data_IF_055842279145
#
_entry.id   IF_055842279145
#
_cell.length_a   1.000
_cell.length_b   1.000
_cell.length_c   1.000
_cell.angle_alpha   90.00
_cell.angle_beta   90.00
_cell.angle_gamma   90.00
#
_symmetry.space_group_name_H-M   'P 1'
#
loop_
_entity.id
_entity.type
_entity.pdbx_description
1 polymer ?
#
# COMPACT_ATOMS: atom_id res chain seq x y z
N UNK A 1 0.58 -17.98 -7.44
CA UNK A 1 0.03 -17.20 -6.70
C UNK A 1 1.50 -15.69 -7.62
N UNK A 2 0.37 -14.89 -7.96
CA UNK A 2 1.12 -14.02 -8.70
C UNK A 2 1.36 -12.60 -7.55
N UNK A 3 2.71 -12.04 -7.78
CA UNK A 3 3.10 -10.90 -7.16
C UNK A 3 3.16 -9.58 -8.06
N UNK A 4 2.07 -8.62 -7.96
CA UNK A 4 2.13 -7.42 -8.79
C UNK A 4 2.72 -6.07 -8.35
N UNK A 5 3.54 -5.79 -8.85
CA UNK A 5 3.95 -4.13 -8.33
C UNK A 5 2.95 -3.16 -9.05
N UNK A 6 2.15 -2.01 -8.18
CA UNK A 6 1.35 -1.39 -8.71
C UNK A 6 2.04 0.04 -8.23
N UNK A 7 2.27 0.80 -9.09
CA UNK A 7 3.17 2.09 -9.08
C UNK A 7 2.81 3.05 -10.30
N UNK A 8 2.92 3.93 -9.98
CA UNK A 8 2.55 5.13 -10.80
C UNK A 8 3.93 6.12 -10.77
N UNK A 9 4.57 6.28 -11.64
CA UNK A 9 6.07 6.78 -11.60
C UNK A 9 6.07 8.06 -12.93
N UNK A 10 6.35 9.27 -12.38
CA UNK A 10 6.98 10.26 -13.12
C UNK A 10 8.20 9.86 -14.41
N UNK A 11 7.93 10.70 -15.47
CA UNK A 11 9.42 10.44 -16.41
C UNK A 11 10.40 10.67 -15.76
N UNK A 12 10.98 11.19 -14.60
CA UNK A 12 12.39 11.44 -13.61
C UNK A 12 12.03 10.65 -12.69
N UNK A 13 11.52 9.20 -13.01
CA UNK A 13 11.15 8.48 -11.15
C UNK A 13 10.80 8.83 -10.28
N UNK A 14 10.28 9.68 -10.31
CA UNK A 14 9.55 10.49 -9.13
C UNK A 14 7.91 9.34 -8.59
N UNK A 15 7.57 9.17 -7.16
CA UNK A 15 6.63 8.42 -7.11
C UNK A 15 5.95 9.21 -5.67
N UNK A 16 6.36 9.70 -5.13
CA UNK A 16 6.00 10.89 -3.93
C UNK A 16 6.92 11.88 -3.68
N UNK A 17 6.31 13.00 -2.73
CA UNK A 17 6.86 13.94 -2.29
C UNK A 17 6.43 14.44 -0.70
N UNK A 18 7.06 14.32 0.40
CA UNK A 18 6.80 14.60 1.58
C UNK A 18 5.78 13.72 2.07
N UNK A 19 5.77 12.30 1.86
CA UNK A 19 4.66 11.31 1.96
C UNK A 19 3.12 11.22 1.31
N UNK A 20 3.39 12.57 0.28
CA UNK A 20 2.09 12.26 -0.52
C UNK A 20 2.46 11.94 -1.89
N UNK A 21 1.68 12.00 -3.16
CA UNK A 21 1.94 11.68 -4.18
C UNK A 21 1.55 13.57 -4.82
N UNK A 22 3.04 14.03 -5.62
CA UNK A 22 3.34 15.22 -6.11
C UNK A 22 2.37 15.83 -7.08
N UNK A 23 1.05 14.90 -7.34
CA UNK A 23 0.07 15.11 -8.09
C UNK A 23 -1.19 14.67 -7.88
N UNK A 24 -1.91 15.01 -8.22
CA UNK A 24 -3.65 14.63 -8.16
C UNK A 24 -4.17 14.30 -9.57
N UNK A 25 -4.10 12.90 -10.10
CA UNK A 25 -4.81 11.97 -10.89
C UNK A 25 -6.14 11.56 -10.90
N UNK A 26 -7.39 11.92 -10.51
CA UNK A 26 -8.13 10.89 -10.15
C UNK A 26 -8.46 9.78 -11.17
N UNK A 27 -7.82 9.89 -12.30
CA UNK A 27 -8.10 8.57 -13.25
C UNK A 27 -7.54 7.62 -12.59
N UNK A 28 -6.20 7.89 -11.97
CA UNK A 28 -5.40 6.97 -12.00
C UNK A 28 -5.56 6.29 -10.48
N UNK A 29 -6.22 6.72 -9.29
CA UNK A 29 -6.66 6.45 -8.17
C UNK A 29 -7.54 5.49 -8.35
N UNK A 30 -8.76 5.90 -9.44
CA UNK A 30 -9.58 5.04 -9.79
C UNK A 30 -9.74 3.81 -10.70
N UNK A 31 -8.59 4.19 -11.46
CA UNK A 31 -7.85 2.69 -11.80
C UNK A 31 -6.97 1.53 -10.96
N UNK A 32 -6.39 2.04 -9.60
CA UNK A 32 -5.80 1.60 -8.38
C UNK A 32 -6.89 0.57 -8.04
N UNK A 33 -8.07 1.62 -7.60
CA UNK A 33 -9.08 1.24 -7.11
C UNK A 33 -9.69 -0.19 -7.58
N UNK A 34 -10.11 0.00 -8.38
CA UNK A 34 -10.78 -1.11 -9.58
C UNK A 34 -9.79 -2.50 -9.66
N UNK A 35 -8.46 -1.99 -9.91
CA UNK A 35 -6.96 -3.12 -9.90
C UNK A 35 -7.11 -3.86 -8.66
N UNK A 36 -7.33 -3.06 -7.74
CA UNK A 36 -7.02 -3.84 -6.69
C UNK A 36 -8.29 -4.39 -5.96
N UNK A 37 -9.19 -4.21 -6.12
CA UNK A 37 -10.80 -4.67 -5.25
C UNK A 37 -10.75 -5.88 -4.89
N UNK A 38 -10.79 -6.37 -3.58
CA UNK A 38 -11.15 -7.90 -3.33
C UNK A 38 -9.73 -8.00 -3.20
N UNK A 39 -8.52 -7.49 -3.75
CA UNK A 39 -6.84 -8.06 -3.21
C UNK A 39 -6.15 -7.87 -2.20
N UNK A 40 -5.23 -8.74 -1.76
CA UNK A 40 -4.18 -8.46 -0.30
C UNK A 40 -3.74 -7.29 -1.25
N UNK A 41 -3.33 -5.85 -0.55
CA UNK A 41 -2.33 -4.50 0.01
C UNK A 41 -1.50 -4.52 0.49
N UNK A 42 0.05 -5.02 0.15
CA UNK A 42 1.03 -5.17 1.23
C UNK A 42 1.65 -3.79 0.54
N UNK A 43 1.86 -2.40 1.80
CA UNK A 43 2.49 -0.97 1.63
C UNK A 43 3.19 -0.81 2.81
N UNK A 44 4.68 -0.22 2.72
CA UNK A 44 5.39 0.14 3.77
C UNK A 44 4.47 1.39 4.78
N UNK A 45 5.03 0.65 6.18
CA UNK A 45 4.43 2.00 6.84
C UNK A 45 4.27 3.78 6.75
N UNK A 46 5.63 3.76 5.92
CA UNK A 46 5.53 5.35 5.77
C UNK A 46 4.59 5.75 4.24
N UNK A 47 4.17 4.90 3.27
CA UNK A 47 3.22 4.83 2.43
C UNK A 47 1.73 5.05 3.30
N UNK A 48 1.02 3.78 4.50
CA UNK A 48 0.28 3.94 5.15
C UNK A 48 -0.13 5.48 5.52
N UNK A 49 0.45 5.70 5.98
CA UNK A 49 0.91 6.95 7.19
C UNK A 49 0.44 8.28 5.74
N UNK A 50 1.17 8.46 5.02
CA UNK A 50 0.56 9.08 3.94
C UNK A 50 -0.60 9.07 3.23
N UNK A 51 -1.80 7.44 3.24
CA UNK A 51 -3.16 7.54 2.97
C UNK A 51 -3.61 7.89 3.99
N UNK A 52 -3.30 7.50 5.76
CA UNK A 52 -4.16 7.92 6.78
C UNK A 52 -5.26 6.86 7.00
N UNK A 53 -5.43 5.95 6.18
CA UNK A 53 -6.57 4.97 6.22
C UNK A 53 -6.63 3.83 5.51
N UNK A 54 -7.00 2.71 6.36
CA UNK A 54 -7.02 0.91 5.43
C UNK A 54 -8.41 1.95 4.21
N UNK A 55 -7.63 1.00 3.04
CA UNK A 55 -8.24 1.01 1.50
C UNK A 55 -9.59 0.22 1.86
N UNK A 56 -10.48 0.74 1.52
CA UNK A 56 -11.92 -0.24 1.98
C UNK A 56 -12.17 -1.57 0.76
N UNK A 57 -12.86 -2.55 1.49
CA UNK A 57 -12.85 -3.46 0.45
C UNK A 57 -11.70 -4.86 -0.18
N UNK A 58 -10.19 -4.16 0.67
CA UNK A 58 -9.16 -4.82 0.65
C UNK A 58 -8.54 -4.78 1.88
N UNK A 59 -7.61 -6.66 1.89
CA UNK A 59 -7.06 -6.75 3.01
C UNK A 59 -5.63 -5.93 3.33
N UNK A 60 -5.69 -4.84 4.14
CA UNK A 60 -4.41 -4.04 4.20
C UNK A 60 -2.94 -4.60 5.47
N UNK A 61 -1.95 -4.30 4.39
CA UNK A 61 -0.81 -5.24 4.94
C UNK A 61 0.04 -4.22 4.95
N UNK A 62 0.29 -3.70 6.30
CA UNK A 62 1.36 -3.04 6.37
C UNK A 62 2.93 -3.51 7.10
N UNK A 63 3.96 -3.49 6.37
CA UNK A 63 5.32 -3.96 6.62
C UNK A 63 5.89 -2.95 7.38
N UNK A 64 6.12 -3.02 8.47
CA UNK A 64 7.09 -2.39 9.46
C UNK A 64 8.27 -3.17 10.78
N UNK A 65 9.25 -2.78 10.77
CA UNK A 65 10.44 -3.07 11.50
C UNK A 65 9.84 -2.63 12.68
N UNK A 66 9.08 -1.70 13.06
CA UNK A 66 8.30 -1.12 14.61
C UNK A 66 7.43 -2.17 15.60
N UNK A 67 8.09 -3.15 15.99
CA UNK A 67 6.92 -4.16 17.05
C UNK A 67 5.52 -3.91 17.51
N UNK A 68 5.69 -2.75 18.46
CA UNK A 68 4.79 -1.89 18.54
C UNK A 68 3.75 -1.26 18.10
N UNK A 69 3.88 -0.61 16.40
CA UNK A 69 2.78 -0.30 15.79
C UNK A 69 2.14 -0.89 15.22
N UNK A 70 1.15 -0.45 15.41
CA UNK A 70 -0.57 -1.27 15.27
C UNK A 70 -1.26 -0.39 14.44
N UNK A 71 -2.49 -0.42 13.72
CA UNK A 71 -3.85 0.34 12.87
C UNK A 71 -5.14 -0.85 13.27
N UNK A 72 -5.94 -0.20 13.26
CA UNK A 72 -7.28 -0.84 13.39
C UNK A 72 -7.46 -1.11 11.40
N UNK A 73 -7.97 -2.09 11.47
CA UNK A 73 -8.36 -2.86 10.05
C UNK A 73 -7.08 -2.40 9.24
N UNK A 74 -6.02 -3.32 9.55
CA UNK A 74 -4.69 -3.34 8.82
C UNK A 74 -3.97 -4.73 9.66
N UNK A 75 -3.59 -5.88 8.50
CA UNK A 75 -2.78 -6.54 9.13
C UNK A 75 -1.04 -6.13 9.63
N UNK A 76 -0.35 -6.77 10.28
CA UNK A 76 1.11 -5.92 10.52
C UNK A 76 2.04 -7.00 10.25
N UNK A 77 3.22 -7.01 9.54
CA UNK A 77 4.05 -7.65 8.97
C UNK A 77 5.47 -7.01 9.38
N UNK A 78 6.36 -7.83 9.65
CA UNK A 78 7.86 -7.34 10.50
C UNK A 78 8.61 -8.10 9.03
N UNK A 79 8.60 -8.23 7.98
CA UNK A 79 9.43 -8.67 6.89
C UNK A 79 8.19 -8.74 5.78
N UNK A 80 8.92 -8.31 3.95
CA UNK A 80 8.28 -8.43 2.99
C UNK A 80 7.60 -10.22 3.07
N UNK A 81 8.42 -11.37 3.30
CA UNK A 81 8.42 -13.20 3.43
C UNK A 81 6.98 -12.91 4.32
N UNK A 82 7.07 -12.38 5.54
CA UNK A 82 5.84 -12.30 6.00
C UNK A 82 4.47 -11.58 5.43
N UNK A 83 4.63 -10.81 5.56
CA UNK A 83 3.54 -9.94 4.48
C UNK A 83 3.10 -10.88 2.97
N UNK A 84 3.73 -11.26 2.63
CA UNK A 84 3.90 -12.14 0.99
C UNK A 84 2.70 -13.30 1.66
N UNK A 85 3.20 -14.11 2.81
CA UNK A 85 2.35 -15.07 3.28
C UNK A 85 1.40 -14.94 4.13
N UNK A 86 1.00 -13.55 4.58
CA UNK A 86 -0.14 -13.26 4.98
C UNK A 86 -1.04 -13.04 3.94
N UNK A 87 -0.64 -12.50 2.81
CA UNK A 87 -1.34 -12.28 1.56
C UNK A 87 -2.12 -13.68 0.47
N UNK A 88 -1.35 -14.81 1.13
CA UNK A 88 -1.46 -16.01 0.55
C UNK A 88 -3.36 -16.43 1.15
#
# INVERSE_FOLDING_TARGET
MDIAIYVAIAENGVIGREGGLPWRLSSDLKRFKADTMGKPIIMGRKTYEGIGRPLPGRLNIVVTRARDWRSEGTEVAHSLDDAITLAK
#
